data_IF_042463670533
#
_entry.id   IF_042463670533
#
_cell.length_a   1.000
_cell.length_b   1.000
_cell.length_c   1.000
_cell.angle_alpha   90.00
_cell.angle_beta   90.00
_cell.angle_gamma   90.00
#
_symmetry.space_group_name_H-M   'P 1'
#
loop_
_entity.id
_entity.type
_entity.pdbx_description
1 polymer ?
#
# COMPACT_ATOMS: atom_id res chain seq x y z
N UNK A 1 8.43 -5.89 -5.11
CA UNK A 1 7.61 -5.12 -3.79
C UNK A 1 8.76 -4.33 -3.52
N UNK A 2 9.76 -4.78 -2.70
CA UNK A 2 11.31 -4.08 -2.30
C UNK A 2 11.83 -3.58 -3.29
N UNK A 3 11.79 -4.01 -4.18
CA UNK A 3 12.94 -3.32 -5.78
C UNK A 3 11.98 -2.07 -5.87
N UNK A 4 10.35 -1.67 -6.03
CA UNK A 4 9.98 -0.73 -6.30
C UNK A 4 9.63 0.30 -5.20
N UNK A 5 10.43 0.08 -3.96
CA UNK A 5 9.52 0.91 -3.05
C UNK A 5 10.34 1.76 -2.79
N UNK A 6 9.83 3.64 -3.16
CA UNK A 6 11.11 4.19 -3.03
C UNK A 6 11.79 4.43 -1.61
N UNK A 7 12.97 5.21 -1.87
CA UNK A 7 14.05 5.38 -0.88
C UNK A 7 13.03 5.91 0.60
N UNK A 8 13.42 5.88 1.56
CA UNK A 8 12.80 6.03 3.21
C UNK A 8 11.88 5.27 3.35
N UNK A 9 10.95 4.85 3.08
CA UNK A 9 10.63 3.25 2.98
C UNK A 9 10.96 2.58 4.08
N UNK A 10 10.79 1.88 5.51
CA UNK A 10 11.59 0.97 5.59
C UNK A 10 10.78 -0.54 5.82
N UNK A 11 11.40 -1.77 5.75
CA UNK A 11 10.70 -3.07 6.30
C UNK A 11 10.38 -2.57 7.83
N UNK A 12 9.47 -3.62 8.55
CA UNK A 12 8.84 -3.89 9.62
C UNK A 12 8.33 -4.54 10.04
N UNK A 13 8.17 -5.47 11.35
CA UNK A 13 7.16 -6.30 11.35
C UNK A 13 6.52 -4.89 12.13
N UNK A 14 5.00 -5.24 11.96
CA UNK A 14 3.93 -4.24 12.55
C UNK A 14 2.37 -4.50 12.65
N UNK A 15 1.89 -4.26 13.65
CA UNK A 15 0.44 -5.43 13.75
C UNK A 15 0.14 -7.27 13.26
N UNK A 16 1.17 -7.44 13.36
CA UNK A 16 1.66 -8.98 13.25
C UNK A 16 1.75 -9.37 11.66
N UNK A 17 1.79 -8.38 10.98
CA UNK A 17 2.33 -8.45 9.50
C UNK A 17 3.49 -7.68 9.22
N UNK A 18 3.75 -7.96 7.60
CA UNK A 18 5.23 -7.18 7.36
C UNK A 18 4.87 -6.40 6.84
N UNK A 19 5.39 -4.95 7.68
CA UNK A 19 4.71 -3.40 6.87
C UNK A 19 6.07 -2.68 6.07
N UNK A 20 5.48 -1.69 5.47
CA UNK A 20 6.31 -0.64 4.58
C UNK A 20 5.89 0.62 5.15
N UNK A 21 6.75 0.99 5.72
CA UNK A 21 6.36 2.73 6.16
C UNK A 21 7.28 3.81 6.31
N UNK A 22 7.13 4.90 7.01
CA UNK A 22 7.75 5.97 7.11
C UNK A 22 8.26 5.46 8.87
N UNK A 23 9.27 5.54 9.34
CA UNK A 23 10.23 5.63 10.60
C UNK A 23 9.59 6.52 11.24
N UNK A 24 9.30 6.51 12.70
CA UNK A 24 8.74 7.55 13.39
C UNK A 24 10.79 8.47 13.35
N UNK A 25 11.35 7.76 13.54
CA UNK A 25 12.29 9.22 13.27
C UNK A 25 12.99 10.13 11.99
N UNK A 26 12.07 9.90 11.13
CA UNK A 26 11.89 10.32 9.98
C UNK A 26 10.51 11.44 9.89
N UNK A 27 8.87 10.33 10.58
CA UNK A 27 8.00 11.39 10.88
C UNK A 27 7.37 11.23 12.26
N UNK A 28 7.81 11.47 12.98
CA UNK A 28 7.44 11.80 14.85
C UNK A 28 5.56 11.98 14.51
N UNK A 29 5.04 12.61 14.01
CA UNK A 29 3.55 13.28 14.02
C UNK A 29 2.87 11.92 13.25
N UNK A 30 2.49 11.05 14.17
CA UNK A 30 1.17 9.90 13.86
C UNK A 30 0.49 9.79 14.83
N UNK A 31 -0.66 9.93 14.79
CA UNK A 31 -1.80 9.53 15.78
C UNK A 31 -1.24 8.69 17.01
N UNK A 32 -0.67 7.43 16.24
CA UNK A 32 -0.91 6.03 17.09
C UNK A 32 0.37 5.98 17.70
N UNK A 33 1.35 6.64 17.44
CA UNK A 33 2.87 6.94 17.78
C UNK A 33 3.56 5.70 16.97
N UNK A 34 2.79 5.08 15.91
CA UNK A 34 3.64 4.48 15.10
C UNK A 34 4.13 4.54 13.91
N UNK A 35 5.01 3.91 13.42
CA UNK A 35 5.21 4.17 11.91
C UNK A 35 3.99 4.29 10.42
N UNK A 36 4.48 5.30 10.24
CA UNK A 36 3.36 5.53 9.04
C UNK A 36 3.42 4.46 7.79
N UNK A 37 2.73 3.84 8.05
CA UNK A 37 2.25 2.63 7.05
C UNK A 37 2.06 2.94 5.97
N UNK A 38 2.71 2.36 4.97
CA UNK A 38 2.64 2.80 3.41
C UNK A 38 2.15 1.63 2.73
N UNK A 39 2.40 0.34 2.77
CA UNK A 39 1.72 -0.94 2.61
C UNK A 39 2.01 -2.00 3.66
N UNK A 40 1.20 -2.67 3.66
CA UNK A 40 1.72 -4.15 4.29
C UNK A 40 0.96 -5.77 3.62
N UNK A 41 1.61 -6.87 3.90
CA UNK A 41 1.67 -8.38 3.49
C UNK A 41 1.66 -8.94 5.08
N UNK A 42 -0.03 -9.46 4.50
CA UNK A 42 -0.98 -10.13 5.78
C UNK A 42 -1.36 -11.23 5.60
N UNK A 43 -0.77 -12.17 5.59
CA UNK A 43 -0.98 -14.10 5.72
C UNK A 43 -2.41 -13.95 6.63
N UNK A 44 -3.64 -14.60 5.92
CA UNK A 44 -4.56 -14.23 6.50
C UNK A 44 -5.09 -15.74 5.88
N UNK A 45 -5.85 -16.69 7.51
CA UNK A 45 -6.40 -18.08 7.35
C UNK A 45 -6.73 -18.90 5.82
N UNK A 46 -7.62 -17.84 5.40
CA UNK A 46 -7.93 -17.99 3.70
C UNK A 46 -7.29 -17.32 2.30
N UNK A 47 -6.95 -16.51 2.54
CA UNK A 47 -6.44 -15.42 1.78
C UNK A 47 -4.98 -14.23 1.87
N UNK A 48 -4.14 -14.11 1.06
CA UNK A 48 -3.26 -13.37 1.24
C UNK A 48 -3.80 -11.55 1.14
N UNK A 49 -3.45 -10.88 2.20
CA UNK A 49 -3.94 -9.45 1.84
C UNK A 49 -2.87 -8.73 1.76
N UNK A 50 -2.90 -7.75 0.57
CA UNK A 50 -1.86 -6.57 0.68
C UNK A 50 -2.74 -5.24 0.65
N UNK A 51 -2.06 -4.20 1.67
CA UNK A 51 -2.51 -3.11 2.02
C UNK A 51 -2.08 -2.55 0.99
N UNK A 52 -2.65 -1.63 0.18
CA UNK A 52 -1.83 -0.25 0.01
C UNK A 52 -2.41 0.83 0.31
N UNK A 53 -2.01 2.10 1.21
CA UNK A 53 -2.11 3.04 1.93
C UNK A 53 -2.32 4.28 0.70
N UNK A 54 -1.55 3.73 -0.04
CA UNK A 54 -1.61 4.99 -1.31
C UNK A 54 -2.51 4.89 -2.70
N UNK A 55 -3.70 3.95 -2.06
CA UNK A 55 -4.48 3.66 -3.25
C UNK A 55 -6.12 4.00 -2.28
N UNK A 56 -5.28 4.37 -1.22
CA UNK A 56 -7.11 4.79 -0.46
C UNK A 56 -8.03 5.65 -0.65
N UNK A 57 -9.11 5.70 -1.09
CA UNK A 57 -10.03 6.37 -1.51
C UNK A 57 -9.91 6.19 -3.29
N UNK A 58 -11.05 6.57 -3.76
CA UNK A 58 -10.88 6.85 -4.59
C UNK A 58 -10.57 7.53 -6.26
N UNK A 59 -9.23 7.34 -6.11
CA UNK A 59 -7.97 8.33 -6.21
C UNK A 59 -7.61 7.99 -7.99
N UNK A 60 -6.54 8.30 -8.62
CA UNK A 60 -6.30 7.91 -9.95
C UNK A 60 -5.44 6.64 -9.72
N UNK A 61 -4.80 6.41 -8.30
CA UNK A 61 -4.30 5.05 -8.20
C UNK A 61 -4.76 3.86 -7.77
N UNK A 62 -6.41 4.22 -7.88
CA UNK A 62 -7.41 2.98 -7.51
C UNK A 62 -7.50 2.56 -8.78
N UNK A 63 -7.89 3.84 -9.99
CA UNK A 63 -8.56 3.47 -11.32
C UNK A 63 -6.95 2.77 -12.08
N UNK A 64 -5.75 3.34 -11.91
CA UNK A 64 -5.20 2.44 -12.72
C UNK A 64 -4.73 1.39 -12.60
N UNK A 65 -4.81 0.64 -11.29
CA UNK A 65 -5.31 -0.96 -10.43
C UNK A 65 -5.81 -1.49 -10.71
N UNK A 66 -7.38 -0.86 -11.15
CA UNK A 66 -8.30 -1.56 -11.57
C UNK A 66 -8.41 -1.87 -13.56
N UNK A 67 -7.69 -0.55 -14.03
CA UNK A 67 -7.57 -0.94 -15.39
C UNK A 67 -6.86 -2.01 -15.37
N UNK A 68 -5.55 -1.74 -14.87
CA UNK A 68 -4.39 -3.42 -14.99
C UNK A 68 -4.95 -4.31 -14.52
N UNK A 69 -5.84 -4.74 -13.69
CA UNK A 69 -6.39 -6.21 -13.69
C UNK A 69 -7.26 -6.14 -14.67
N UNK A 70 -8.48 -5.44 -15.11
CA UNK A 70 -8.99 -5.76 -16.23
C UNK A 70 -8.63 -5.74 -17.21
N UNK A 71 -7.05 -5.40 -17.65
CA UNK A 71 -6.73 -5.79 -18.83
C UNK A 71 -6.14 -6.89 -18.81
N UNK A 72 -5.94 -7.69 -17.43
CA UNK A 72 -5.33 -8.67 -17.41
C UNK A 72 -6.51 -10.10 -17.57
N UNK A 73 -7.51 -9.72 -17.73
CA UNK A 73 -8.75 -10.63 -17.24
C UNK A 73 -9.08 -11.31 -15.57
N UNK A 74 -8.20 -10.23 -15.16
CA UNK A 74 -7.71 -10.80 -13.10
C UNK A 74 -9.20 -10.09 -12.72
N UNK A 75 -9.58 -10.88 -11.90
CA UNK A 75 -10.45 -9.94 -10.81
C UNK A 75 -9.95 -9.59 -9.73
N UNK A 76 -10.21 -8.39 -9.38
CA UNK A 76 -9.89 -6.99 -8.38
C UNK A 76 -11.11 -7.34 -7.27
N UNK A 77 -10.16 -8.23 -6.42
CA UNK A 77 -10.86 -8.42 -4.89
C UNK A 77 -10.42 -7.61 -3.91
N UNK A 78 -10.75 -6.37 -3.71
CA UNK A 78 -10.44 -5.15 -3.11
C UNK A 78 -11.33 -4.30 -2.50
N UNK A 79 -10.97 -4.26 -0.99
CA UNK A 79 -11.62 -3.02 0.05
C UNK A 79 -11.12 -1.62 -0.23
N UNK A 80 -11.14 -0.52 0.73
CA UNK A 80 -10.38 0.48 0.56
C UNK A 80 -9.31 0.55 0.26
N UNK A 81 -7.79 -0.34 0.83
CA UNK A 81 -7.00 0.16 0.80
C UNK A 81 -6.59 -1.79 1.05
N UNK A 82 -7.21 -2.61 0.91
CA UNK A 82 -7.37 -3.91 1.37
C UNK A 82 -7.33 -4.81 -0.10
N UNK A 83 -6.21 -5.22 -0.92
CA UNK A 83 -6.50 -6.12 -2.27
C UNK A 83 -6.20 -7.71 -1.95
N UNK A 84 -7.10 -8.47 -1.87
CA UNK A 84 -7.19 -9.52 -1.48
C UNK A 84 -6.76 -10.95 -2.47
N UNK A 85 -5.83 -11.86 -2.11
CA UNK A 85 -5.20 -12.70 -3.16
C UNK A 85 -4.87 -14.09 -2.75
N UNK A 86 -4.96 -15.35 -3.44
CA UNK A 86 -3.96 -16.23 -2.94
C UNK A 86 -3.35 -16.85 -3.46
N UNK A 87 -3.04 -16.52 -4.73
CA UNK A 87 -1.96 -16.73 -5.92
C UNK A 87 -1.01 -15.93 -6.22
N UNK A 88 -0.02 -15.77 -6.94
CA UNK A 88 0.70 -14.63 -6.71
C UNK A 88 0.50 -14.19 -8.69
N UNK A 89 -0.23 -15.44 -9.32
CA UNK A 89 -0.82 -15.21 -10.21
C UNK A 89 -2.07 -14.99 -10.93
N UNK A 90 -2.95 -14.49 -9.55
CA UNK A 90 -3.90 -13.81 -9.11
C UNK A 90 -3.53 -12.19 -9.39
N UNK A 91 -2.25 -12.18 -8.94
CA UNK A 91 -1.91 -10.28 -8.80
C UNK A 91 -1.17 -9.53 -10.01
N UNK A 92 -1.75 -8.65 -11.01
CA UNK A 92 -0.94 -7.46 -11.52
C UNK A 92 0.07 -7.53 -10.76
N UNK A 93 1.43 -8.00 -10.71
CA UNK A 93 2.48 -7.49 -9.44
C UNK A 93 3.23 -6.04 -10.56
N UNK A 94 3.25 -6.38 -11.65
CA UNK A 94 3.68 -5.17 -12.28
C UNK A 94 2.91 -3.89 -12.29
N UNK A 95 1.77 -3.89 -11.76
CA UNK A 95 0.92 -2.52 -11.80
C UNK A 95 1.10 -2.97 -10.05
N UNK A 96 0.89 -3.67 -9.26
CA UNK A 96 0.81 -3.52 -7.95
C UNK A 96 2.40 -2.91 -7.28
N UNK A 97 3.50 -3.07 -8.20
CA UNK A 97 5.02 -2.47 -8.02
C UNK A 97 4.56 -0.86 -8.49
N UNK A 98 4.44 -0.23 -9.77
CA UNK A 98 4.38 0.69 -10.05
C UNK A 98 3.35 1.44 -9.19
N UNK A 99 2.01 0.73 -8.91
CA UNK A 99 1.58 1.31 -7.78
C UNK A 99 2.37 1.98 -6.55
N UNK A 100 3.12 0.98 -6.22
CA UNK A 100 3.99 1.38 -4.97
C UNK A 100 5.20 2.35 -4.94
N UNK A 101 5.59 2.45 -6.39
CA UNK A 101 6.71 3.13 -7.15
C UNK A 101 6.08 4.73 -6.81
N UNK A 102 4.99 4.89 -7.40
CA UNK A 102 4.59 5.77 -7.50
C UNK A 102 4.35 7.29 -6.45
N UNK A 103 4.39 6.92 -5.52
CA UNK A 103 4.11 7.78 -4.66
C UNK A 103 5.64 7.64 -3.41
N UNK A 104 6.45 8.48 -3.08
CA UNK A 104 7.63 9.08 -2.54
C UNK A 104 6.98 9.14 -1.25
N UNK A 105 8.02 9.09 0.11
CA UNK A 105 7.55 9.28 1.18
C UNK A 105 7.01 10.35 1.60
N UNK A 106 7.66 11.78 0.60
CA UNK A 106 7.30 13.14 0.90
C UNK A 106 5.64 12.86 0.51
N UNK A 107 5.29 12.87 -0.85
CA UNK A 107 3.94 12.60 -1.41
C UNK A 107 2.70 12.06 -0.43
N UNK A 108 3.41 11.04 0.01
CA UNK A 108 2.20 10.04 1.28
C UNK A 108 2.45 11.10 2.44
N UNK A 109 3.49 11.44 2.93
CA UNK A 109 3.11 12.73 4.00
C UNK A 109 2.02 13.67 3.98
N UNK A 110 2.15 14.54 2.84
CA UNK A 110 1.58 15.42 2.54
C UNK A 110 0.09 14.81 2.23
N UNK A 111 -0.04 13.69 1.24
CA UNK A 111 -1.45 13.31 1.42
C UNK A 111 -1.59 12.83 2.63
N UNK A 112 -1.22 11.97 3.81
CA UNK A 112 -1.65 12.15 4.91
C UNK A 112 -2.12 13.02 5.91
N UNK A 113 -1.41 14.41 5.54
CA UNK A 113 -1.56 15.67 6.61
C UNK A 113 -3.12 16.39 6.08
N UNK A 114 -3.01 16.35 4.88
CA UNK A 114 -4.03 16.84 4.05
C UNK A 114 -5.24 16.31 4.63
N UNK A 115 -5.39 14.66 4.63
CA UNK A 115 -6.48 14.10 4.84
C UNK A 115 -7.04 14.17 6.37
N UNK A 116 -5.82 15.03 7.20
CA UNK A 116 -6.53 15.09 8.77
C UNK A 116 -6.72 16.69 8.92
N UNK A 117 -5.99 17.67 7.88
CA UNK A 117 -6.97 19.00 7.84
C UNK A 117 -8.71 19.01 7.73
N UNK A 118 -8.88 19.12 9.10
CA UNK A 118 -10.32 19.72 9.16
C UNK A 118 -10.25 21.18 8.58
#
# INVERSE_FOLDING_TARGET
>A
MLQHLPAGYRETMGFGMICYGIPLSEYPDTYNKQPLCYAALAAQKRHYALYLMNVYGDGEDERRLREAFAARGLKLDMGKSCLRFKRLDDLALDAVGATIASTPPATFIARYEASRRK
#
